data_IF_782606516461
#
_entry.id   IF_782606516461
#
_cell.length_a   1.000
_cell.length_b   1.000
_cell.length_c   1.000
_cell.angle_alpha   90.00
_cell.angle_beta   90.00
_cell.angle_gamma   90.00
#
_symmetry.space_group_name_H-M   'P 1'
#
loop_
_entity.id
_entity.type
_entity.pdbx_description
1 polymer ?
#
# COMPACT_ATOMS: atom_id res chain seq x y z
N UNK A 1 -0.64 5.69 -10.79
CA UNK A 1 -2.08 4.96 -10.72
C UNK A 1 -2.11 4.92 -9.02
N UNK A 2 -3.40 5.24 -9.02
CA UNK A 2 -3.91 5.22 -7.29
C UNK A 2 -5.12 4.20 -7.58
N UNK A 3 -5.38 3.40 -6.55
CA UNK A 3 -6.94 2.62 -6.48
C UNK A 3 -7.14 2.08 -4.96
N UNK A 4 -8.03 2.01 -4.37
CA UNK A 4 -8.78 1.77 -3.01
C UNK A 4 -8.55 -0.18 -2.98
N UNK A 5 -8.12 -0.62 -2.14
CA UNK A 5 -8.48 -1.73 -1.70
C UNK A 5 -9.01 -2.27 -0.58
N UNK A 6 -8.97 -3.68 -0.17
CA UNK A 6 -9.38 -4.18 1.45
C UNK A 6 -8.60 -5.27 1.86
N UNK A 7 -8.07 -4.91 2.87
CA UNK A 7 -7.45 -5.87 3.50
C UNK A 7 -8.46 -7.02 3.67
N UNK A 8 -8.32 -8.69 3.45
CA UNK A 8 -8.71 -9.47 3.63
C UNK A 8 -8.44 -10.43 5.10
N UNK A 9 -8.88 -11.59 5.43
CA UNK A 9 -8.95 -12.17 6.68
C UNK A 9 -7.53 -12.77 6.69
N UNK A 10 -7.14 -12.61 5.69
CA UNK A 10 -5.70 -13.01 5.00
C UNK A 10 -4.10 -11.92 5.12
N UNK A 11 -4.78 -10.94 5.03
CA UNK A 11 -3.48 -9.63 5.09
C UNK A 11 -3.29 -9.57 3.43
N UNK A 12 -4.31 -10.27 2.77
CA UNK A 12 -4.04 -9.85 1.32
C UNK A 12 -4.96 -8.82 0.63
N UNK A 13 -4.11 -8.24 -0.13
CA UNK A 13 -4.57 -7.19 -0.90
C UNK A 13 -4.88 -7.67 -2.55
N UNK A 14 -5.89 -7.39 -2.49
CA UNK A 14 -6.39 -8.02 -4.11
C UNK A 14 -6.94 -7.17 -4.84
N UNK A 15 -5.90 -6.44 -5.61
CA UNK A 15 -6.38 -4.67 -6.94
C UNK A 15 -5.39 -5.29 -8.02
N UNK A 16 -6.15 -5.84 -8.88
CA UNK A 16 -5.33 -6.64 -9.85
C UNK A 16 -4.96 -5.19 -11.20
N UNK A 17 -5.42 -4.45 -11.27
CA UNK A 17 -5.17 -3.02 -12.26
C UNK A 17 -4.06 -2.11 -11.68
N UNK A 18 -3.49 -2.01 -10.44
CA UNK A 18 -2.34 -1.60 -10.22
C UNK A 18 -1.25 -2.35 -10.11
N UNK A 19 -1.74 -3.58 -9.29
CA UNK A 19 -0.82 -4.87 -9.70
C UNK A 19 -0.26 -4.76 -11.89
N UNK A 20 -1.07 -5.21 -12.19
CA UNK A 20 -0.20 -5.39 -13.58
C UNK A 20 0.11 -3.88 -14.11
N UNK A 21 -0.56 -2.76 -13.17
CA UNK A 21 0.60 -1.46 -14.33
C UNK A 21 1.98 -1.68 -13.71
N UNK A 22 2.14 -2.34 -12.31
CA UNK A 22 3.47 -2.81 -11.89
C UNK A 22 4.45 -3.92 -13.10
N UNK A 23 3.52 -4.78 -13.66
CA UNK A 23 3.81 -5.52 -14.05
C UNK A 23 4.50 -6.65 -13.35
N UNK A 24 3.91 -6.52 -11.90
CA UNK A 24 4.24 -8.09 -10.95
C UNK A 24 3.36 -9.32 -11.36
N UNK A 25 3.80 -10.50 -11.22
CA UNK A 25 3.63 -11.58 -11.43
C UNK A 25 3.16 -12.34 -10.29
N UNK A 26 2.88 -13.50 -10.32
CA UNK A 26 2.80 -14.20 -9.09
C UNK A 26 3.95 -14.97 -8.81
N UNK A 27 4.67 -15.05 -7.75
CA UNK A 27 5.84 -15.44 -6.97
C UNK A 27 6.86 -14.60 -7.14
N UNK A 28 6.34 -13.33 -7.12
CA UNK A 28 7.45 -11.99 -7.57
C UNK A 28 7.87 -11.70 -6.00
N UNK A 29 9.24 -11.90 -5.82
CA UNK A 29 9.95 -11.12 -4.74
C UNK A 29 9.68 -10.47 -4.37
N UNK A 30 9.31 -9.75 -3.23
CA UNK A 30 8.75 -8.36 -2.90
C UNK A 30 9.65 -7.94 -1.71
N UNK A 31 10.18 -6.71 -1.52
CA UNK A 31 10.52 -6.36 -0.67
C UNK A 31 9.34 -5.30 0.28
N UNK A 32 8.92 -5.35 1.36
CA UNK A 32 8.06 -4.85 2.08
C UNK A 32 8.47 -3.80 3.43
N UNK A 33 8.56 -2.65 3.18
CA UNK A 33 9.20 -2.02 4.46
C UNK A 33 8.12 -0.89 4.87
N UNK A 34 8.08 -0.40 5.91
CA UNK A 34 7.25 0.45 6.71
C UNK A 34 7.74 1.80 6.76
N UNK A 35 7.43 2.87 6.38
CA UNK A 35 8.22 4.40 6.36
C UNK A 35 7.05 5.40 6.94
N UNK A 36 7.36 5.71 8.10
CA UNK A 36 6.18 7.02 8.59
C UNK A 36 4.30 6.61 8.50
N UNK A 37 4.89 5.53 8.96
CA UNK A 37 3.14 5.11 8.34
C UNK A 37 3.14 4.34 7.05
N UNK A 38 3.37 4.46 6.27
CA UNK A 38 3.33 4.33 4.77
C UNK A 38 3.99 2.91 4.72
N UNK A 39 3.25 1.90 3.99
CA UNK A 39 3.99 0.47 3.27
C UNK A 39 4.43 1.23 2.03
N UNK A 40 6.11 0.27 1.60
CA UNK A 40 6.25 0.85 -0.14
C UNK A 40 7.31 -0.92 0.17
N UNK A 41 6.50 -1.28 -0.66
CA UNK A 41 6.46 -1.84 -1.42
C UNK A 41 7.20 -2.36 -3.04
N UNK A 42 8.53 -3.28 -3.11
CA UNK A 42 9.36 -2.96 -4.41
C UNK A 42 9.27 -4.35 -4.46
N UNK A 43 9.63 -4.34 -5.90
CA UNK A 43 10.12 -6.16 -6.60
C UNK A 43 11.59 -5.86 -6.12
N UNK A 44 12.09 -6.85 -5.53
CA UNK A 44 13.68 -7.62 -5.07
C UNK A 44 13.56 -8.72 -5.46
N UNK A 45 14.51 -9.27 -6.44
CA UNK A 45 14.64 -10.95 -6.11
C UNK A 45 15.35 -11.28 -5.35
N UNK A 46 15.89 -10.73 -4.23
CA UNK A 46 16.78 -11.18 -2.90
C UNK A 46 15.40 -11.26 -1.54
N UNK A 47 14.66 -10.49 -2.03
CA UNK A 47 13.92 -10.57 -1.10
C UNK A 47 12.87 -11.76 -0.25
N UNK A 48 12.29 -11.93 0.77
CA UNK A 48 11.93 -12.85 1.44
C UNK A 48 10.28 -12.92 0.69
N UNK A 49 9.82 -12.33 0.99
CA UNK A 49 8.19 -12.47 0.50
C UNK A 49 8.10 -12.38 -0.91
N UNK A 50 7.09 -12.95 -1.28
CA UNK A 50 6.56 -13.52 -2.48
C UNK A 50 5.00 -13.06 -2.97
N UNK A 51 4.59 -12.74 -4.44
CA UNK A 51 3.10 -12.35 -4.45
C UNK A 51 3.15 -13.97 -4.67
N UNK A 52 1.54 -14.02 -3.82
CA UNK A 52 0.35 -15.20 -3.89
C UNK A 52 0.51 -15.69 -5.32
N UNK A 53 0.09 -16.97 -5.35
CA UNK A 53 -0.04 -18.18 -6.97
C UNK A 53 -1.30 -17.24 -6.90
N UNK A 54 -2.42 -16.61 -6.65
CA UNK A 54 -3.56 -15.97 -7.00
C UNK A 54 -3.13 -14.33 -7.59
N UNK A 55 -1.84 -13.94 -7.49
CA UNK A 55 -1.46 -12.68 -7.91
C UNK A 55 -2.01 -11.54 -7.21
N UNK A 56 -1.79 -11.79 -5.53
CA UNK A 56 -2.19 -11.09 -4.43
C UNK A 56 -0.68 -10.72 -3.62
N UNK A 57 -0.99 -9.16 -3.17
CA UNK A 57 0.46 -9.09 -2.18
C UNK A 57 -0.54 -9.52 -0.88
N UNK A 58 0.35 -10.29 0.22
CA UNK A 58 0.17 -10.16 1.08
C UNK A 58 0.97 -9.49 2.33
N UNK A 59 0.61 -8.90 2.79
CA UNK A 59 1.10 -7.93 3.90
C UNK A 59 1.43 -9.06 5.23
N UNK A 60 2.80 -8.87 5.84
CA UNK A 60 3.19 -9.69 6.54
C UNK A 60 2.41 -9.23 8.15
N UNK A 61 2.17 -9.89 8.98
CA UNK A 61 1.67 -9.61 9.95
C UNK A 61 2.29 -8.64 11.04
N UNK A 62 3.23 -8.59 11.09
CA UNK A 62 4.08 -7.85 11.76
C UNK A 62 3.79 -6.31 10.92
N UNK A 63 3.90 -6.52 9.70
CA UNK A 63 3.37 -4.57 9.04
C UNK A 63 2.19 -4.52 9.80
N UNK A 64 0.82 -5.54 9.14
CA UNK A 64 -0.42 -5.26 9.76
C UNK A 64 -0.56 -4.61 10.86
N UNK A 65 0.32 -5.24 12.06
CA UNK A 65 0.02 -5.08 13.33
C UNK A 65 0.49 -3.78 13.75
N UNK A 66 1.77 -3.31 13.26
CA UNK A 66 2.26 -2.07 13.20
C UNK A 66 1.30 -0.89 12.69
N UNK A 67 1.00 -1.17 11.35
CA UNK A 67 0.46 -0.27 11.03
C UNK A 67 -1.32 -0.07 11.54
N UNK A 68 -1.85 -1.13 11.82
CA UNK A 68 -3.01 -1.00 12.79
C UNK A 68 -4.40 -1.76 11.83
N UNK A 69 -3.79 -2.35 10.72
CA UNK A 69 -4.89 -2.89 10.02
C UNK A 69 -5.23 -4.09 10.39
N UNK A 70 -7.06 -4.78 10.17
CA UNK A 70 -7.34 -5.29 10.52
C UNK A 70 -7.62 -5.80 9.30
N UNK A 71 -8.61 -7.05 9.35
CA UNK A 71 -9.22 -7.76 8.30
C UNK A 71 -10.59 -6.56 8.06
N UNK A 72 -10.94 -5.81 6.58
CA UNK A 72 -11.84 -4.92 6.04
C UNK A 72 -11.35 -3.80 6.30
N UNK A 73 -10.39 -3.14 6.60
CA UNK A 73 -9.74 -2.17 6.75
C UNK A 73 -9.20 -1.57 5.41
N UNK A 74 -10.04 -0.81 4.68
CA UNK A 74 -9.45 -0.19 3.51
C UNK A 74 -8.08 0.69 3.38
N UNK A 75 -7.05 0.31 2.74
CA UNK A 75 -6.10 1.16 2.00
C UNK A 75 -6.50 1.80 0.76
N UNK A 76 -5.48 3.03 0.26
CA UNK A 76 -5.50 3.21 -0.84
C UNK A 76 -4.07 2.98 -1.20
N UNK A 77 -4.28 2.68 -2.52
CA UNK A 77 -2.63 1.77 -3.33
C UNK A 77 -2.05 2.78 -4.61
N UNK A 78 -0.91 3.50 -4.00
CA UNK A 78 -0.58 4.35 -5.33
C UNK A 78 0.60 3.55 -5.68
N UNK A 79 0.71 3.15 -7.11
CA UNK A 79 1.49 2.68 -8.05
C UNK A 79 2.42 3.58 -8.82
N UNK A 80 4.03 3.25 -8.54
CA UNK A 80 4.41 4.19 -9.13
C UNK A 80 5.48 3.13 -10.57
N UNK A 81 5.05 2.81 -11.41
CA UNK A 81 5.56 1.85 -12.60
C UNK A 81 6.84 2.14 -13.12
N UNK A 82 6.96 3.45 -12.95
CA UNK A 82 8.47 4.22 -13.51
C UNK A 82 9.20 3.84 -12.54
N UNK A 83 9.34 3.91 -11.28
CA UNK A 83 10.30 3.38 -9.93
C UNK A 83 9.77 1.99 -9.57
N UNK A 84 9.13 0.99 -10.39
CA UNK A 84 8.52 -0.36 -9.54
C UNK A 84 8.33 -0.27 -8.47
N UNK A 85 7.44 0.65 -7.57
CA UNK A 85 6.89 0.99 -6.34
C UNK A 85 5.69 0.83 -6.25
N UNK A 86 4.66 0.01 -5.32
CA UNK A 86 4.04 -0.13 -4.66
C UNK A 86 3.57 0.91 -3.13
N UNK A 87 2.99 1.81 -2.85
CA UNK A 87 2.67 2.65 -1.95
C UNK A 87 1.37 2.49 -1.74
N UNK A 88 1.51 1.68 -0.04
CA UNK A 88 0.06 1.24 0.53
C UNK A 88 0.10 2.42 1.41
N UNK A 89 -1.23 3.05 1.30
CA UNK A 89 -1.62 3.94 2.18
C UNK A 89 -2.54 3.84 3.59
N UNK A 90 -2.30 2.98 4.84
CA UNK A 90 -3.10 2.58 5.92
C UNK A 90 -4.14 3.38 6.14
N UNK A 91 -5.41 3.42 6.66
CA UNK A 91 -6.29 4.65 7.33
C UNK A 91 -6.13 6.00 7.88
N UNK A 92 -5.53 5.42 8.72
CA UNK A 92 -4.48 6.77 9.81
C UNK A 92 -3.57 7.29 8.77
N UNK A 93 -2.56 6.72 8.04
CA UNK A 93 -1.85 7.86 6.99
C UNK A 93 -2.67 8.44 6.13
N UNK A 94 -3.73 8.25 5.51
CA UNK A 94 -4.85 8.48 4.74
C UNK A 94 -5.31 9.45 5.04
N UNK A 95 -5.78 9.48 6.67
CA UNK A 95 -6.41 10.35 7.47
C UNK A 95 -5.37 11.83 7.37
N UNK A 96 -4.55 11.62 8.11
CA UNK A 96 -3.19 12.28 8.63
C UNK A 96 -3.05 13.12 7.01
N UNK A 97 -3.12 12.53 6.09
CA UNK A 97 -2.78 13.50 4.94
C UNK A 97 -4.15 14.35 4.32
N UNK A 98 -5.03 13.54 4.29
CA UNK A 98 -6.29 15.02 4.02
C UNK A 98 -6.15 16.05 4.98
N UNK A 99 -6.10 15.64 6.46
CA UNK A 99 -6.26 16.66 7.56
C UNK A 99 -5.28 17.93 7.38
N UNK A 100 -3.61 17.34 6.95
CA UNK A 100 -2.39 18.41 6.79
C UNK A 100 -2.98 18.89 5.27
N UNK A 101 -3.70 17.98 4.72
CA UNK A 101 -4.15 19.04 3.34
C UNK A 101 -5.12 20.16 3.43
N UNK A 102 -6.15 19.96 3.81
CA UNK A 102 -7.05 20.52 4.75
C UNK A 102 -6.93 21.83 5.12
N UNK A 103 -6.21 21.59 6.33
CA UNK A 103 -5.09 22.96 6.99
C UNK A 103 -4.05 23.79 6.11
N UNK A 104 -3.71 23.43 5.13
CA UNK A 104 -2.86 23.77 4.09
C UNK A 104 -3.53 25.02 3.23
N UNK A 105 -4.84 24.17 2.61
CA UNK A 105 -5.48 24.65 1.66
C UNK A 105 -6.41 26.10 1.90
N UNK A 106 -6.91 25.29 3.51
CA UNK A 106 -8.41 26.60 4.28
C UNK A 106 -7.31 27.51 4.77
N UNK A 107 -6.50 26.84 5.57
CA UNK A 107 -5.85 28.00 5.91
C UNK A 107 -5.17 29.29 5.17
N UNK A 108 -4.71 28.72 3.73
CA UNK A 108 -4.44 29.91 2.65
C UNK A 108 -5.84 30.40 2.14
N UNK A 109 -6.85 30.34 2.09
CA UNK A 109 -7.77 30.67 1.70
C UNK A 109 -8.53 31.71 2.75
N UNK A 110 -8.00 31.77 3.85
CA UNK A 110 -8.49 32.84 4.86
C UNK A 110 -7.92 34.06 5.07
N UNK A 111 -7.03 33.98 4.05
CA UNK A 111 -5.80 35.29 3.87
C UNK A 111 -6.60 36.72 3.08
#
# INVERSE_FOLDING_TARGET
MCATATIDCNGRVAETAVITALGWVPGTHLNIQVHGGLILITADPHAAFRMTRKGQVRLPAAVRHWCGLTPGSRVLLAADPAAGRLVVHPPAALDAMITQFHATVLDGDVR
#
